data_IF_275895905333
#
_entry.id   IF_275895905333
#
_cell.length_a   1.000
_cell.length_b   1.000
_cell.length_c   1.000
_cell.angle_alpha   90.00
_cell.angle_beta   90.00
_cell.angle_gamma   90.00
#
_symmetry.space_group_name_H-M   'P 1'
#
loop_
_entity.id
_entity.type
_entity.pdbx_description
1 polymer ?
#
# COMPACT_ATOMS: atom_id res chain seq x y z
N UNK A 1 23.05 14.29 57.79
CA UNK A 1 23.94 13.98 59.22
C UNK A 1 23.38 12.35 59.34
N UNK A 2 24.59 11.60 59.63
CA UNK A 2 24.30 9.95 60.19
C UNK A 2 23.54 9.27 59.29
N UNK A 3 25.02 8.41 58.32
CA UNK A 3 25.17 7.35 58.41
C UNK A 3 24.30 6.02 58.87
N UNK A 4 25.07 4.89 58.82
CA UNK A 4 25.92 4.08 57.79
C UNK A 4 25.56 2.39 58.41
N UNK A 5 26.00 1.63 56.79
CA UNK A 5 26.32 0.48 57.32
C UNK A 5 25.28 -0.85 55.47
N UNK A 6 25.70 -1.68 54.96
CA UNK A 6 27.20 -2.03 54.40
C UNK A 6 27.09 -3.34 54.94
N UNK A 7 27.63 -4.45 53.68
CA UNK A 7 28.07 -5.74 53.48
C UNK A 7 27.51 -6.63 52.53
N UNK A 8 28.84 -6.72 52.03
CA UNK A 8 28.51 -7.91 50.37
C UNK A 8 30.41 -7.80 50.71
N UNK A 9 30.53 -9.20 49.57
CA UNK A 9 29.74 -10.66 49.33
C UNK A 9 31.15 -11.47 50.23
N UNK A 10 31.29 -13.15 49.24
CA UNK A 10 32.53 -13.14 48.32
C UNK A 10 32.41 -13.69 46.93
N UNK A 11 32.67 -13.65 45.60
CA UNK A 11 33.08 -14.53 45.18
C UNK A 11 34.24 -15.36 45.16
N UNK A 12 34.72 -16.42 44.10
CA UNK A 12 34.91 -16.79 42.67
C UNK A 12 34.69 -18.55 42.94
N UNK A 13 35.04 -19.00 41.61
CA UNK A 13 36.06 -18.86 40.88
C UNK A 13 35.93 -20.40 39.32
N UNK A 14 36.46 -19.65 38.31
CA UNK A 14 36.47 -20.01 37.20
C UNK A 14 37.22 -21.69 36.62
N UNK A 15 37.39 -22.28 35.35
CA UNK A 15 37.94 -22.90 34.67
C UNK A 15 37.07 -23.45 33.45
N UNK A 16 38.07 -23.10 31.76
CA UNK A 16 37.47 -24.29 31.07
C UNK A 16 38.96 -24.96 30.71
N UNK A 17 39.01 -25.65 29.78
CA UNK A 17 38.57 -26.36 28.67
C UNK A 17 38.40 -27.62 28.04
N UNK A 18 37.61 -27.86 27.18
CA UNK A 18 38.31 -28.78 25.57
C UNK A 18 38.26 -30.72 25.67
N UNK A 19 37.84 -31.26 25.08
CA UNK A 19 38.07 -32.39 23.93
C UNK A 19 37.37 -33.74 24.19
N UNK A 20 36.68 -34.59 23.43
CA UNK A 20 36.99 -35.66 22.61
C UNK A 20 37.25 -37.16 23.25
N UNK A 21 35.99 -37.46 23.40
CA UNK A 21 35.63 -39.06 22.57
C UNK A 21 35.41 -40.43 23.21
N UNK A 22 35.15 -41.26 22.11
CA UNK A 22 34.56 -42.42 22.45
C UNK A 22 33.84 -43.24 23.33
N UNK A 23 32.49 -44.34 23.15
CA UNK A 23 32.72 -45.10 22.41
C UNK A 23 30.83 -45.74 22.49
N UNK A 24 30.69 -46.50 21.65
CA UNK A 24 29.92 -47.51 20.78
C UNK A 24 28.97 -48.14 20.71
N UNK A 25 28.24 -48.52 19.64
CA UNK A 25 28.26 -49.54 18.85
C UNK A 25 28.17 -49.66 17.36
N UNK A 26 28.99 -50.55 16.48
CA UNK A 26 28.80 -50.84 14.69
C UNK A 26 27.93 -51.49 14.99
N UNK A 27 27.46 -52.63 13.48
CA UNK A 27 28.37 -52.29 11.92
C UNK A 27 27.50 -52.59 10.89
N UNK A 28 28.66 -52.44 10.06
CA UNK A 28 28.06 -52.66 8.01
C UNK A 28 28.95 -51.53 7.40
N UNK A 29 29.91 -52.25 6.93
CA UNK A 29 30.89 -51.74 5.89
C UNK A 29 30.20 -52.39 4.05
N UNK A 30 30.23 -51.64 3.19
CA UNK A 30 30.61 -52.33 2.39
C UNK A 30 30.64 -50.33 1.40
N UNK A 31 32.03 -51.09 0.00
CA UNK A 31 32.97 -50.03 -0.74
C UNK A 31 32.07 -49.19 -1.57
N UNK A 32 32.72 -48.37 -1.35
CA UNK A 32 32.51 -47.31 -2.93
C UNK A 32 33.14 -48.03 -3.86
N UNK A 33 33.28 -48.09 -5.79
CA UNK A 33 33.79 -46.70 -6.60
C UNK A 33 33.48 -46.05 -7.11
N UNK A 34 33.81 -44.89 -8.22
CA UNK A 34 34.31 -43.75 -8.23
C UNK A 34 32.69 -43.16 -9.01
N UNK A 35 32.85 -42.17 -9.34
CA UNK A 35 32.42 -40.97 -9.72
C UNK A 35 32.32 -40.72 -11.61
N UNK A 36 31.36 -41.01 -12.03
CA UNK A 36 30.93 -40.55 -13.75
C UNK A 36 29.83 -39.98 -13.73
N UNK A 37 29.86 -39.12 -14.56
CA UNK A 37 29.03 -38.37 -15.32
C UNK A 37 26.84 -38.56 -15.15
N UNK A 38 26.77 -36.72 -15.10
CA UNK A 38 25.70 -36.23 -15.29
C UNK A 38 24.84 -37.13 -16.14
N UNK A 39 23.42 -36.88 -15.47
CA UNK A 39 21.89 -37.29 -16.07
C UNK A 39 20.86 -36.08 -15.61
N UNK A 40 21.18 -34.92 -16.54
CA UNK A 40 19.69 -34.10 -16.64
C UNK A 40 18.05 -34.78 -16.61
N UNK A 41 17.43 -34.64 -15.23
CA UNK A 41 16.12 -35.00 -14.72
C UNK A 41 15.13 -33.79 -15.43
N UNK A 42 14.77 -34.63 -16.83
CA UNK A 42 13.50 -34.24 -17.71
C UNK A 42 12.00 -34.53 -16.38
N UNK A 43 11.62 -32.85 -15.62
CA UNK A 43 10.18 -32.97 -15.60
C UNK A 43 9.52 -33.91 -16.40
N UNK A 44 8.65 -34.71 -16.37
CA UNK A 44 7.36 -34.62 -17.38
C UNK A 44 5.98 -34.40 -16.99
N UNK A 45 5.80 -33.61 -17.74
CA UNK A 45 4.39 -33.60 -17.31
C UNK A 45 3.25 -34.33 -17.95
N UNK A 46 1.99 -34.49 -17.04
CA UNK A 46 1.32 -35.64 -18.13
C UNK A 46 -0.20 -34.63 -18.29
N UNK A 47 0.41 -34.65 -19.72
CA UNK A 47 -0.62 -34.04 -20.55
C UNK A 47 -1.23 -35.62 -21.03
N UNK A 48 -2.65 -35.80 -20.87
CA UNK A 48 -3.81 -36.71 -21.41
C UNK A 48 -3.59 -36.98 -22.78
N UNK A 49 -3.51 -38.15 -23.52
CA UNK A 49 -3.38 -38.54 -25.39
C UNK A 49 -4.99 -38.16 -25.36
N UNK A 50 -5.43 -36.77 -26.35
CA UNK A 50 -6.66 -36.87 -27.26
C UNK A 50 -6.03 -37.57 -28.24
N UNK A 51 -7.05 -38.35 -29.09
CA UNK A 51 -7.05 -38.88 -30.21
C UNK A 51 -6.70 -37.78 -31.63
N UNK A 52 -5.70 -38.22 -32.93
CA UNK A 52 -5.34 -37.76 -33.72
C UNK A 52 -6.19 -38.00 -35.06
N UNK A 53 -7.17 -37.67 -35.78
CA UNK A 53 -7.79 -37.50 -36.40
C UNK A 53 -8.38 -36.05 -37.02
N UNK A 54 -7.54 -35.48 -37.99
CA UNK A 54 -8.47 -34.83 -38.86
C UNK A 54 -8.93 -33.27 -38.58
N UNK A 55 -7.49 -32.46 -38.34
CA UNK A 55 -7.64 -30.45 -37.73
C UNK A 55 -7.63 -30.14 -39.61
N UNK A 56 -8.48 -29.59 -39.62
CA UNK A 56 -8.25 -28.49 -41.18
C UNK A 56 -7.33 -27.28 -40.71
N UNK A 57 -6.60 -26.76 -41.81
CA UNK A 57 -5.58 -25.43 -41.51
C UNK A 57 -6.33 -24.65 -40.81
N UNK A 58 -6.38 -24.15 -39.84
CA UNK A 58 -7.07 -22.76 -38.97
C UNK A 58 -6.78 -22.06 -39.87
N UNK A 59 -7.43 -21.27 -40.68
CA UNK A 59 -7.23 -19.61 -40.92
C UNK A 59 -6.49 -18.58 -40.12
N UNK A 60 -5.52 -18.16 -40.57
CA UNK A 60 -4.49 -17.00 -40.28
C UNK A 60 -5.32 -16.18 -39.20
N UNK A 61 -5.83 -16.76 -37.68
CA UNK A 61 -6.10 -15.49 -37.22
C UNK A 61 -5.08 -13.95 -36.93
N UNK A 62 -6.10 -13.31 -37.26
CA UNK A 62 -5.69 -11.58 -37.55
C UNK A 62 -4.83 -11.51 -36.48
N UNK A 63 -3.73 -11.07 -37.10
CA UNK A 63 -2.47 -10.67 -36.24
C UNK A 63 -2.84 -9.77 -35.28
N UNK A 64 -3.06 -9.25 -33.75
CA UNK A 64 -3.78 -8.13 -33.42
C UNK A 64 -2.50 -7.52 -33.89
N UNK A 65 -2.71 -5.81 -34.28
CA UNK A 65 -1.82 -4.79 -34.02
C UNK A 65 -0.81 -4.69 -33.57
N UNK A 66 0.32 -4.79 -34.15
CA UNK A 66 1.70 -4.39 -33.35
C UNK A 66 1.65 -3.45 -32.72
N UNK A 67 2.07 -3.53 -31.33
CA UNK A 67 1.52 -2.56 -30.26
C UNK A 67 1.89 -0.95 -30.59
N UNK A 68 0.90 -0.01 -30.95
CA UNK A 68 1.42 1.23 -31.30
C UNK A 68 1.30 1.46 -29.76
N UNK A 69 3.15 2.53 -29.44
CA UNK A 69 3.03 3.08 -28.37
C UNK A 69 2.13 3.52 -27.53
N UNK A 70 1.34 2.64 -26.58
CA UNK A 70 0.33 3.65 -25.84
C UNK A 70 0.56 4.46 -24.57
N UNK A 71 0.24 5.46 -24.70
CA UNK A 71 0.48 6.31 -23.70
C UNK A 71 -0.81 5.90 -22.49
N UNK A 72 -0.76 6.54 -21.16
CA UNK A 72 -1.85 6.93 -19.65
C UNK A 72 -2.06 8.24 -19.58
N UNK A 73 -3.43 8.53 -19.14
CA UNK A 73 -3.27 9.84 -19.00
C UNK A 73 -4.75 9.75 -17.99
N UNK A 74 -4.86 10.63 -16.74
CA UNK A 74 -5.33 11.09 -15.39
C UNK A 74 -6.40 11.81 -16.03
N UNK A 75 -7.78 11.09 -16.30
CA UNK A 75 -9.32 12.01 -16.99
C UNK A 75 -9.94 12.09 -16.11
N UNK A 76 -9.83 11.33 -14.79
CA UNK A 76 -11.25 11.53 -14.02
C UNK A 76 -10.41 11.47 -12.23
N UNK A 77 -11.27 12.19 -11.24
CA UNK A 77 -11.41 11.84 -9.59
C UNK A 77 -12.00 11.49 -8.85
N UNK A 78 -12.45 10.90 -7.91
CA UNK A 78 -13.47 11.24 -7.09
C UNK A 78 -12.88 10.58 -5.34
N UNK A 79 -13.88 11.15 -4.58
CA UNK A 79 -13.66 10.89 -3.43
C UNK A 79 -14.74 10.70 -2.13
N UNK A 80 -14.96 10.10 -1.32
CA UNK A 80 -15.58 10.33 -0.54
C UNK A 80 -15.39 9.61 0.77
N UNK A 81 -15.71 10.18 1.90
CA UNK A 81 -15.20 10.45 3.17
C UNK A 81 -16.59 10.40 4.34
N UNK A 82 -16.33 9.16 5.79
CA UNK A 82 -17.45 9.13 6.53
C UNK A 82 -17.89 10.69 6.93
N UNK A 83 -19.06 10.23 7.49
CA UNK A 83 -19.86 11.84 8.10
C UNK A 83 -19.55 11.95 9.06
N UNK A 84 -19.28 11.01 10.32
CA UNK A 84 -18.30 11.37 11.30
C UNK A 84 -16.67 11.75 11.91
N UNK A 85 -17.22 12.98 11.90
CA UNK A 85 -15.65 13.92 12.32
C UNK A 85 -15.44 13.80 14.06
N UNK A 86 -14.20 13.64 14.34
CA UNK A 86 -13.49 13.78 15.47
C UNK A 86 -12.67 14.82 15.58
N UNK A 87 -12.41 15.70 15.80
CA UNK A 87 -11.84 16.89 16.44
C UNK A 87 -10.75 16.43 17.48
N UNK A 88 -9.02 17.08 17.39
CA UNK A 88 -9.06 16.83 18.36
C UNK A 88 -9.41 17.39 19.89
N UNK A 89 -10.36 17.89 19.94
CA UNK A 89 -10.72 18.21 21.22
C UNK A 89 -11.90 17.24 21.58
N UNK A 90 -12.12 16.52 20.70
CA UNK A 90 -12.80 15.43 21.11
C UNK A 90 -11.75 14.63 21.73
N UNK A 91 -11.00 14.07 20.92
CA UNK A 91 -10.00 12.68 21.73
C UNK A 91 -9.23 13.32 22.98
N UNK A 92 -8.77 15.06 23.11
CA UNK A 92 -8.67 15.24 24.57
C UNK A 92 -9.94 14.61 26.02
N UNK A 93 -10.77 14.76 25.46
CA UNK A 93 -11.91 14.14 26.22
C UNK A 93 -11.58 12.58 27.08
N UNK A 94 -10.66 12.02 26.14
CA UNK A 94 -10.84 10.03 26.41
C UNK A 94 -8.92 10.03 26.81
N UNK A 95 -8.18 10.81 26.27
CA UNK A 95 -6.81 10.27 26.64
C UNK A 95 -6.27 12.38 26.20
N UNK A 96 -5.14 12.16 27.23
CA UNK A 96 -4.27 13.06 28.31
C UNK A 96 -3.72 13.69 26.85
N UNK A 97 -3.94 14.95 26.06
CA UNK A 97 -3.84 15.19 24.90
C UNK A 97 -4.46 16.74 24.55
N UNK A 98 -3.88 17.43 23.72
CA UNK A 98 -4.58 18.86 23.02
C UNK A 98 -4.32 19.25 21.71
N UNK A 99 -5.57 20.30 21.28
CA UNK A 99 -5.64 20.47 19.70
C UNK A 99 -3.90 21.21 19.58
N UNK A 100 -3.35 21.95 19.91
CA UNK A 100 -2.08 22.85 19.75
C UNK A 100 -1.15 21.46 19.74
N UNK A 101 -1.45 20.61 21.25
CA UNK A 101 -0.35 19.40 20.89
C UNK A 101 -0.03 18.52 19.66
N UNK A 102 -1.36 18.39 19.15
CA UNK A 102 -1.61 17.19 18.11
C UNK A 102 -0.97 17.97 17.34
N UNK A 103 -1.69 19.60 16.72
CA UNK A 103 -1.67 20.09 15.22
C UNK A 103 0.29 20.98 15.46
N UNK A 104 0.33 20.93 16.19
CA UNK A 104 1.94 21.29 16.29
C UNK A 104 2.95 20.20 15.89
N UNK A 105 2.41 18.71 16.04
CA UNK A 105 3.19 17.77 15.92
C UNK A 105 2.82 16.61 14.57
N UNK A 106 1.74 16.98 13.94
CA UNK A 106 1.15 16.31 12.86
C UNK A 106 0.33 16.95 12.01
N UNK A 107 0.15 18.51 11.88
CA UNK A 107 -0.63 19.39 11.43
C UNK A 107 -2.17 18.59 11.30
N UNK A 108 -2.52 17.62 11.95
CA UNK A 108 -4.03 17.10 11.96
C UNK A 108 -4.73 17.94 13.02
N UNK A 109 -5.96 18.25 12.61
CA UNK A 109 -7.36 18.79 13.58
C UNK A 109 -8.59 17.86 13.42
N UNK A 110 -8.46 17.50 12.35
CA UNK A 110 -9.68 16.41 12.74
C UNK A 110 -9.25 14.82 11.42
N UNK A 111 -10.09 14.10 12.01
CA UNK A 111 -10.50 12.72 11.12
C UNK A 111 -11.79 12.63 10.77
N UNK A 112 -11.72 11.72 9.78
CA UNK A 112 -13.22 11.12 9.46
C UNK A 112 -13.06 9.73 9.80
N UNK A 113 -14.16 9.32 10.19
CA UNK A 113 -14.07 7.57 10.69
C UNK A 113 -14.94 6.94 10.28
N UNK A 114 -14.99 5.59 10.12
CA UNK A 114 -16.44 5.03 9.63
C UNK A 114 -17.35 5.04 11.11
N UNK A 115 -18.58 4.98 10.74
CA UNK A 115 -19.89 5.45 11.92
C UNK A 115 -21.36 4.62 11.38
N UNK A 116 -21.83 3.98 12.06
CA UNK A 116 -23.43 3.57 12.09
C UNK A 116 -23.17 2.58 10.42
N UNK A 117 -23.98 2.53 9.49
CA UNK A 117 -24.14 2.22 8.29
C UNK A 117 -23.22 1.90 7.53
N UNK A 118 -21.86 2.83 7.34
CA UNK A 118 -21.12 2.93 6.79
C UNK A 118 -20.17 1.88 6.67
N UNK A 119 -19.54 1.91 5.08
CA UNK A 119 -18.44 0.90 5.05
C UNK A 119 -17.32 1.31 4.64
N UNK A 120 -16.31 0.64 4.16
CA UNK A 120 -15.07 1.16 3.17
C UNK A 120 -15.58 1.12 1.82
N UNK A 121 -16.17 -0.27 1.37
CA UNK A 121 -16.53 -0.76 0.09
C UNK A 121 -17.34 0.20 -0.22
N UNK A 122 -18.84 0.63 0.67
CA UNK A 122 -19.90 1.60 0.42
C UNK A 122 -18.96 3.16 -0.19
N UNK A 123 -17.48 3.48 0.47
CA UNK A 123 -17.28 4.97 -0.04
C UNK A 123 -16.56 4.58 -1.00
N UNK A 124 -15.45 3.44 -1.07
CA UNK A 124 -14.88 2.87 -2.31
C UNK A 124 -16.02 3.25 -3.77
N UNK A 125 -17.33 2.66 -3.59
CA UNK A 125 -18.03 2.58 -4.43
C UNK A 125 -18.63 3.97 -4.89
N UNK A 126 -18.47 4.94 -4.19
CA UNK A 126 -19.12 6.37 -4.25
C UNK A 126 -18.03 7.29 -5.18
N UNK A 127 -16.78 7.06 -4.61
CA UNK A 127 -15.55 7.43 -4.83
C UNK A 127 -15.34 6.77 -6.34
N UNK A 128 -15.48 6.03 -6.68
CA UNK A 128 -15.48 5.10 -8.02
C UNK A 128 -16.53 5.68 -9.49
N UNK A 129 -18.00 5.74 -8.71
CA UNK A 129 -18.78 6.53 -9.77
C UNK A 129 -18.72 8.07 -9.49
N UNK A 130 -17.94 8.68 -8.54
CA UNK A 130 -17.56 10.39 -8.94
C UNK A 130 -16.34 10.45 -9.93
N UNK A 131 -15.59 9.59 -9.68
CA UNK A 131 -14.32 9.40 -10.61
C UNK A 131 -14.66 9.49 -12.21
N UNK A 132 -15.19 7.93 -12.59
CA UNK A 132 -15.95 8.03 -13.90
C UNK A 132 -17.30 9.49 -14.61
N UNK A 133 -18.02 9.74 -13.45
CA UNK A 133 -18.39 10.70 -13.78
C UNK A 133 -17.48 11.94 -14.01
N UNK A 134 -16.79 12.51 -13.85
CA UNK A 134 -15.42 13.34 -14.21
C UNK A 134 -14.93 12.94 -15.16
N UNK A 135 -14.75 11.96 -15.46
CA UNK A 135 -13.93 11.28 -17.20
C UNK A 135 -14.97 11.36 -17.88
N UNK A 136 -16.16 11.33 -17.73
CA UNK A 136 -17.65 11.01 -18.71
C UNK A 136 -17.15 9.49 -19.11
N UNK A 137 -16.98 8.57 -18.68
CA UNK A 137 -16.70 7.05 -18.95
C UNK A 137 -17.82 6.06 -18.24
N UNK A 138 -18.75 5.84 -18.98
CA UNK A 138 -19.24 4.87 -18.37
C UNK A 138 -18.72 3.56 -17.98
N UNK A 139 -19.70 2.85 -16.72
CA UNK A 139 -19.17 1.85 -15.87
C UNK A 139 -18.60 0.75 -16.94
N UNK A 140 -19.67 0.42 -17.81
CA UNK A 140 -19.07 -1.01 -18.97
C UNK A 140 -17.66 -0.49 -19.46
N UNK A 141 -17.65 0.86 -19.91
CA UNK A 141 -16.42 0.78 -21.21
C UNK A 141 -15.20 0.93 -19.72
N UNK A 142 -15.17 0.29 -18.74
CA UNK A 142 -14.18 0.05 -17.41
C UNK A 142 -13.34 -1.45 -18.34
N UNK A 143 -11.96 -1.57 -18.51
CA UNK A 143 -12.06 -2.72 -17.94
C UNK A 143 -10.74 -3.61 -17.13
N UNK A 144 -10.52 -2.66 -16.40
CA UNK A 144 -9.83 -3.10 -14.78
C UNK A 144 -9.90 -2.27 -13.33
N UNK A 145 -10.41 -3.30 -12.34
CA UNK A 145 -10.61 -1.88 -11.69
C UNK A 145 -9.20 -2.62 -10.47
N UNK A 146 -8.71 -1.92 -10.13
CA UNK A 146 -7.28 -2.14 -9.02
C UNK A 146 -8.06 -1.22 -8.02
N UNK A 147 -8.20 -2.29 -7.16
CA UNK A 147 -8.60 -2.14 -5.60
C UNK A 147 -7.33 -1.79 -4.42
N UNK A 148 -7.12 -0.53 -4.18
CA UNK A 148 -5.73 -0.09 -3.23
C UNK A 148 -5.98 -0.39 -1.76
N UNK A 149 -6.15 -1.54 -0.75
CA UNK A 149 -6.37 -1.45 0.44
C UNK A 149 -5.89 -2.24 1.42
N UNK A 150 -5.15 -1.97 2.60
CA UNK A 150 -5.02 -2.82 3.55
C UNK A 150 -5.78 -3.20 4.70
N UNK A 151 -6.91 -2.57 4.36
CA UNK A 151 -8.20 -3.16 5.51
C UNK A 151 -9.87 -3.20 5.06
N UNK A 152 -9.12 -4.36 3.74
CA UNK A 152 -10.79 -4.50 3.26
C UNK A 152 -11.90 -5.18 4.26
N UNK A 153 -13.19 -4.82 3.27
CA UNK A 153 -14.49 -5.39 4.19
C UNK A 153 -14.52 -6.63 4.60
N UNK A 154 -13.87 -7.15 3.53
CA UNK A 154 -14.23 -8.61 2.82
C UNK A 154 -12.69 -9.70 3.42
N UNK A 155 -12.29 -10.92 3.27
CA UNK A 155 -10.86 -11.11 3.01
C UNK A 155 -10.42 -11.57 1.86
N UNK A 156 -11.17 -11.61 0.83
CA UNK A 156 -11.08 -11.94 -0.65
C UNK A 156 -11.04 -10.46 -1.06
N UNK A 157 -11.20 -9.51 -0.74
CA UNK A 157 -10.75 -8.11 -0.79
C UNK A 157 -12.28 -7.28 -1.47
N UNK A 158 -12.20 -6.29 -2.26
CA UNK A 158 -13.03 -5.59 -2.37
C UNK A 158 -13.04 -4.95 -3.77
N UNK A 159 -12.49 -5.66 -4.26
CA UNK A 159 -12.34 -5.36 -6.11
C UNK A 159 -14.02 -5.90 -6.78
N UNK A 160 -14.29 -7.13 -5.92
CA UNK A 160 -15.47 -7.88 -6.77
C UNK A 160 -16.59 -6.78 -6.43
N UNK A 161 -16.82 -5.86 -5.01
CA UNK A 161 -17.83 -5.24 -5.02
C UNK A 161 -18.03 -4.12 -5.70
N UNK A 162 -16.57 -3.25 -5.89
CA UNK A 162 -16.39 -2.29 -7.14
C UNK A 162 -17.06 -2.68 -8.28
N UNK A 163 -16.59 -3.43 -9.06
CA UNK A 163 -17.18 -4.24 -9.94
C UNK A 163 -18.58 -4.36 -9.93
N UNK A 164 -19.08 -4.86 -8.75
CA UNK A 164 -20.50 -5.67 -9.30
C UNK A 164 -21.54 -3.64 -8.88
N UNK A 165 -21.13 -3.18 -7.90
CA UNK A 165 -21.80 -1.46 -7.14
C UNK A 165 -21.67 -0.42 -8.18
N UNK A 166 -20.44 -0.76 -8.86
CA UNK A 166 -20.20 0.59 -10.10
C UNK A 166 -20.69 0.29 -11.08
N UNK A 167 -21.05 -1.06 -11.65
CA UNK A 167 -21.53 -2.13 -12.92
C UNK A 167 -20.30 -1.58 -13.99
N UNK A 168 -19.04 -2.29 -13.38
CA UNK A 168 -18.34 -2.87 -14.64
C UNK A 168 -18.25 -3.62 -14.89
N UNK A 169 -19.35 -4.31 -15.91
CA UNK A 169 -19.79 -5.47 -15.79
C UNK A 169 -18.55 -6.10 -17.21
N UNK A 170 -17.82 -5.70 -17.76
CA UNK A 170 -16.76 -6.01 -18.37
C UNK A 170 -15.37 -6.13 -18.33
N UNK A 171 -15.09 -5.32 -17.11
CA UNK A 171 -13.56 -5.28 -16.07
C UNK A 171 -13.72 -6.65 -15.60
N UNK A 172 -12.28 -7.20 -15.29
CA UNK A 172 -11.86 -7.44 -14.45
C UNK A 172 -11.32 -7.13 -13.42
N UNK A 173 -11.04 -7.55 -12.18
CA UNK A 173 -10.35 -6.75 -10.47
C UNK A 173 -9.59 -7.97 -9.36
N UNK A 174 -9.12 -6.95 -9.44
CA UNK A 174 -8.29 -7.61 -7.87
C UNK A 174 -8.02 -6.28 -7.06
N UNK A 175 -7.08 -6.85 -6.16
CA UNK A 175 -6.65 -6.46 -4.99
C UNK A 175 -5.27 -5.98 -5.19
N UNK A 176 -4.58 -4.94 -4.47
CA UNK A 176 -3.20 -4.30 -4.01
C UNK A 176 -3.45 -4.25 -2.53
N UNK A 177 -2.06 -5.17 -1.83
CA UNK A 177 -2.24 -4.48 -0.19
C UNK A 177 -0.65 -4.03 -0.66
N UNK A 178 -0.40 -2.97 -0.09
CA UNK A 178 1.05 -2.47 0.12
C UNK A 178 0.94 -1.14 1.13
N UNK A 179 -0.34 -1.35 1.66
CA UNK A 179 -0.29 0.00 3.02
C UNK A 179 -0.54 1.19 1.99
N UNK A 180 -0.20 2.37 3.07
CA UNK A 180 -0.17 3.47 2.46
C UNK A 180 0.58 4.18 0.86
N UNK A 181 1.68 3.20 0.43
CA UNK A 181 2.46 3.22 -0.93
C UNK A 181 1.45 2.54 -1.73
N UNK A 182 0.04 2.16 -1.41
CA UNK A 182 -0.60 1.03 -2.52
C UNK A 182 -1.19 1.83 -3.69
N UNK A 183 -1.60 3.24 -3.29
CA UNK A 183 -2.26 4.08 -4.49
C UNK A 183 -0.88 4.35 -5.16
N UNK A 184 0.12 4.38 -5.50
CA UNK A 184 0.57 4.52 -6.16
C UNK A 184 1.13 3.42 -6.85
N UNK A 185 1.50 2.44 -6.36
CA UNK A 185 1.62 0.85 -6.73
C UNK A 185 0.57 0.82 -7.87
N UNK A 186 -0.57 1.19 -7.31
CA UNK A 186 -1.56 0.67 -8.33
C UNK A 186 -2.11 1.69 -9.51
N UNK A 187 -1.87 2.73 -9.37
CA UNK A 187 -1.40 3.95 -10.87
C UNK A 187 -0.73 3.08 -11.25
N UNK A 188 1.03 3.25 -10.68
CA UNK A 188 2.08 2.59 -11.80
C UNK A 188 1.24 1.36 -12.50
N UNK A 189 1.10 0.48 -11.51
CA UNK A 189 0.43 -0.87 -12.07
C UNK A 189 -0.60 -0.37 -13.24
N UNK A 190 -1.50 0.45 -13.24
CA UNK A 190 -2.51 0.79 -14.08
C UNK A 190 -1.78 0.88 -15.16
N UNK A 191 -0.81 2.21 -15.37
CA UNK A 191 -0.03 2.49 -16.73
C UNK A 191 0.51 1.18 -17.62
N UNK A 192 0.97 0.18 -16.56
CA UNK A 192 1.75 -1.07 -16.77
C UNK A 192 0.78 -2.09 -17.85
N UNK A 193 -0.45 -2.20 -17.64
CA UNK A 193 -1.88 -2.49 -17.95
C UNK A 193 -2.08 -2.27 -19.26
N UNK A 194 -2.23 -0.60 -19.54
CA UNK A 194 -2.27 -0.19 -20.67
C UNK A 194 -1.45 -0.04 -21.77
N UNK A 195 -0.13 0.01 -20.95
CA UNK A 195 0.98 -0.03 -21.95
C UNK A 195 1.42 -1.47 -22.68
N UNK A 196 0.66 -2.00 -21.62
CA UNK A 196 0.50 -4.19 -21.92
C UNK A 196 0.03 -4.28 -23.15
N UNK A 197 -0.76 -3.49 -24.08
CA UNK A 197 -2.17 -3.38 -24.71
C UNK A 197 -3.66 -4.41 -24.18
N UNK A 198 -4.08 -4.04 -24.65
CA UNK A 198 -5.78 -4.82 -24.66
C UNK A 198 -6.50 -4.24 -23.22
N UNK A 199 -5.71 -3.34 -22.67
CA UNK A 199 -6.61 -2.14 -21.36
C UNK A 199 -6.55 -1.03 -22.48
N UNK A 200 -7.81 -0.54 -21.99
CA UNK A 200 -8.19 1.01 -22.13
C UNK A 200 -8.60 2.16 -21.40
N UNK A 201 -9.58 1.65 -19.96
CA UNK A 201 -9.80 2.45 -19.07
C UNK A 201 -9.31 1.58 -17.76
N UNK A 202 -8.58 2.04 -17.17
CA UNK A 202 -8.54 1.22 -15.47
C UNK A 202 -8.78 2.54 -14.58
N UNK A 203 -9.76 1.79 -13.80
CA UNK A 203 -10.17 2.44 -12.46
C UNK A 203 -9.42 1.98 -11.38
N UNK A 204 -8.49 3.16 -10.48
CA UNK A 204 -7.90 2.75 -9.45
C UNK A 204 -8.23 3.32 -8.36
N UNK A 205 -8.59 2.58 -7.71
CA UNK A 205 -9.51 2.59 -5.55
C UNK A 205 -8.09 2.53 -4.91
N UNK A 206 -7.56 3.81 -4.07
CA UNK A 206 -7.35 4.23 -3.09
C UNK A 206 -8.48 3.95 -1.75
N UNK A 207 -8.77 2.98 -0.91
CA UNK A 207 -9.51 3.32 0.59
C UNK A 207 -8.35 2.40 1.65
N UNK A 208 -8.74 3.10 2.95
CA UNK A 208 -8.52 2.72 3.93
C UNK A 208 -9.70 3.15 5.12
N UNK A 209 -9.72 2.00 6.43
CA UNK A 209 -10.34 2.26 7.59
C UNK A 209 -9.43 2.04 8.40
N UNK A 210 -8.35 2.30 8.59
CA UNK A 210 -7.57 2.35 9.72
C UNK A 210 -8.13 2.59 11.03
N UNK A 211 -8.98 3.43 11.28
CA UNK A 211 -9.65 4.05 12.46
C UNK A 211 -9.90 2.33 13.20
N UNK A 212 -10.54 0.92 12.25
CA UNK A 212 -10.90 0.34 13.05
C UNK A 212 -9.56 -1.13 13.91
N UNK A 213 -8.75 -0.28 13.33
CA UNK A 213 -7.33 -1.19 13.67
C UNK A 213 -6.48 -0.19 14.58
N UNK A 214 -7.01 1.01 15.14
CA UNK A 214 -6.48 2.01 16.30
C UNK A 214 -6.68 1.34 17.69
N UNK A 215 -5.87 0.86 18.19
CA UNK A 215 -5.83 1.45 19.81
C UNK A 215 -6.37 2.99 20.56
N UNK A 216 -7.48 3.24 20.63
CA UNK A 216 -7.83 4.47 20.66
C UNK A 216 -7.43 4.96 22.51
N UNK A 217 -6.93 4.17 23.41
CA UNK A 217 -6.23 4.69 24.54
C UNK A 217 -5.09 5.08 24.35
N UNK A 218 -4.20 4.89 23.50
CA UNK A 218 -2.86 4.97 23.05
C UNK A 218 -2.69 6.49 21.94
N UNK A 219 -2.51 7.35 22.82
CA UNK A 219 -1.82 8.71 22.69
C UNK A 219 -1.33 8.79 21.07
N UNK A 220 -0.30 7.31 21.13
CA UNK A 220 1.04 7.44 19.98
C UNK A 220 0.41 7.18 18.79
N UNK A 221 -0.87 6.57 18.27
CA UNK A 221 -1.42 6.26 16.92
C UNK A 221 -2.63 6.78 16.95
N UNK A 222 -3.67 7.00 18.30
CA UNK A 222 -4.66 7.24 17.72
C UNK A 222 -5.52 8.74 17.24
N UNK A 223 -3.90 10.05 17.42
CA UNK A 223 -4.20 11.27 17.11
C UNK A 223 -3.67 11.23 15.18
N UNK A 224 -4.01 9.85 14.64
CA UNK A 224 -2.56 9.89 13.70
C UNK A 224 -3.77 9.59 12.20
N UNK A 225 -4.59 8.72 12.68
CA UNK A 225 -5.29 7.95 11.77
C UNK A 225 -7.04 8.33 11.60
N UNK A 226 -7.37 8.29 10.12
CA UNK A 226 -9.30 8.59 9.46
C UNK A 226 -9.09 7.55 8.34
N UNK A 227 -10.45 7.47 7.87
CA UNK A 227 -11.08 6.43 6.82
C UNK A 227 -11.46 7.51 5.56
N UNK A 228 -11.55 6.88 4.72
CA UNK A 228 -11.59 7.27 2.91
C UNK A 228 -11.46 6.09 1.97
N UNK A 229 -11.86 6.49 1.31
CA UNK A 229 -11.94 6.47 -0.44
C UNK A 229 -11.48 7.61 -1.42
N UNK A 230 -10.84 7.23 -2.25
CA UNK A 230 -10.43 8.17 -3.68
C UNK A 230 -9.95 6.86 -4.95
N UNK A 231 -10.48 7.72 -5.34
CA UNK A 231 -10.62 6.81 -7.24
C UNK A 231 -9.92 7.85 -8.24
N UNK A 232 -9.21 6.94 -8.81
CA UNK A 232 -8.91 7.96 -9.92
C UNK A 232 -8.89 7.01 -11.56
N UNK A 233 -9.35 7.71 -12.74
CA UNK A 233 -9.72 7.32 -14.04
C UNK A 233 -8.35 6.84 -15.10
N UNK A 234 -7.66 6.02 -15.09
CA UNK A 234 -6.25 6.33 -15.97
C UNK A 234 -6.90 5.42 -17.01
N UNK A 235 -6.61 6.41 -18.59
CA UNK A 235 -7.28 6.04 -20.08
C UNK A 235 -6.05 6.18 -20.64
N UNK A 236 -5.99 4.90 -21.61
CA UNK A 236 -5.05 5.05 -22.61
C UNK A 236 -5.16 6.15 -23.90
N UNK A 237 -4.11 6.74 -24.07
CA UNK A 237 -3.79 8.20 -25.08
C UNK A 237 -2.59 7.81 -26.22
N UNK A 238 -2.31 8.46 -27.21
CA UNK A 238 -1.19 8.17 -28.14
C UNK A 238 -0.42 8.52 -26.96
N UNK A 239 1.21 8.22 -27.52
CA UNK A 239 2.49 7.84 -26.45
C UNK A 239 2.86 9.44 -26.48
N UNK A 240 2.60 10.22 -27.14
CA UNK A 240 2.90 11.42 -27.07
C UNK A 240 2.42 12.60 -26.54
N UNK A 241 1.27 12.49 -25.89
CA UNK A 241 0.68 12.65 -24.59
C UNK A 241 0.88 11.97 -23.20
N UNK A 242 1.23 10.80 -23.53
CA UNK A 242 1.73 10.07 -22.20
C UNK A 242 1.82 10.96 -20.75
N UNK A 243 0.80 10.66 -19.66
CA UNK A 243 0.83 11.46 -18.83
C UNK A 243 1.81 10.50 -17.67
N UNK A 244 2.14 9.19 -17.43
CA UNK A 244 2.94 8.73 -16.48
C UNK A 244 4.57 9.26 -16.99
N UNK A 245 4.92 10.50 -16.89
CA UNK A 245 6.44 10.93 -16.89
C UNK A 245 7.03 10.14 -16.53
N UNK A 246 7.52 9.55 -15.02
CA UNK A 246 8.27 8.07 -14.48
C UNK A 246 8.12 8.16 -13.46
N UNK A 247 8.36 6.89 -12.58
CA UNK A 247 8.66 6.48 -11.71
C UNK A 247 9.11 5.47 -10.69
N UNK A 248 9.57 5.62 -9.55
CA UNK A 248 10.28 4.78 -8.66
C UNK A 248 9.06 4.17 -7.89
N UNK A 249 9.69 2.66 -7.70
CA UNK A 249 8.92 1.96 -6.26
C UNK A 249 10.21 1.00 -5.97
N UNK A 250 10.16 1.38 -4.81
CA UNK A 250 11.15 -0.08 -3.58
C UNK A 250 10.41 -0.26 -2.45
N UNK A 251 11.06 -0.92 -1.60
CA UNK A 251 11.01 -1.68 -0.48
C UNK A 251 12.01 -2.62 0.31
N UNK A 252 11.93 -2.48 1.37
CA UNK A 252 12.71 -2.90 2.71
C UNK A 252 12.05 -4.03 3.77
N UNK A 253 11.98 -5.12 3.16
CA UNK A 253 11.27 -5.56 4.41
C UNK A 253 11.73 -6.18 5.76
N UNK A 254 13.09 -5.16 6.10
CA UNK A 254 13.67 -4.99 7.01
C UNK A 254 12.80 -4.44 7.86
N UNK A 255 12.40 -3.27 7.65
CA UNK A 255 11.26 -1.81 8.38
C UNK A 255 10.19 -2.70 8.74
N UNK A 256 9.54 -4.11 8.41
CA UNK A 256 8.14 -4.38 8.60
C UNK A 256 8.09 -4.31 10.59
N UNK A 257 9.54 -4.52 11.05
CA UNK A 257 9.33 -4.14 12.73
C UNK A 257 9.16 -2.42 13.08
N UNK A 258 8.39 -1.45 12.28
CA UNK A 258 8.64 -0.40 12.31
C UNK A 258 7.36 -0.26 12.42
N UNK A 259 6.73 -0.91 11.30
CA UNK A 259 5.12 -0.57 11.83
C UNK A 259 4.30 -1.30 10.77
N UNK A 260 3.97 -1.96 11.44
CA UNK A 260 2.80 -3.34 11.27
C UNK A 260 1.37 -3.74 12.28
N UNK A 261 0.79 -4.22 11.75
CA UNK A 261 -0.82 -4.81 12.43
C UNK A 261 0.07 -6.69 13.50
N UNK A 262 0.43 -7.09 13.86
CA UNK A 262 0.81 -8.12 14.26
C UNK A 262 -0.57 -8.77 14.58
N UNK A 263 -0.04 -10.57 13.90
CA UNK A 263 -1.40 -11.33 13.83
C UNK A 263 -1.06 -12.20 15.14
N UNK A 264 -2.11 -12.05 15.68
CA UNK A 264 -2.29 -12.62 17.14
C UNK A 264 -3.52 -14.32 16.74
N UNK A 265 -3.21 -15.15 17.69
CA UNK A 265 -3.58 -16.54 17.34
C UNK A 265 -5.02 -16.35 18.31
N UNK A 266 -6.40 -16.77 18.37
CA UNK A 266 -7.02 -17.04 19.46
C UNK A 266 -7.12 -17.66 20.34
N UNK A 267 -7.35 -18.33 21.13
CA UNK A 267 -7.53 -19.16 21.97
C UNK A 267 -8.77 -20.01 21.35
N UNK A 268 -8.37 -21.52 21.06
CA UNK A 268 -9.75 -22.23 20.70
C UNK A 268 -10.38 -22.49 21.48
N UNK A 269 -11.55 -22.41 21.56
CA UNK A 269 -12.65 -22.91 22.72
C UNK A 269 -13.12 -24.21 23.16
N UNK A 270 -12.29 -24.86 21.40
CA UNK A 270 -12.08 -26.66 21.47
C UNK A 270 -11.36 -27.38 22.13
N UNK A 271 -10.30 -26.52 22.25
CA UNK A 271 -8.79 -27.49 22.98
C UNK A 271 -8.88 -27.97 23.60
N UNK A 272 -10.26 -28.33 24.42
CA UNK A 272 -10.35 -29.58 25.61
C UNK A 272 -11.48 -30.70 24.79
N UNK A 273 -11.25 -30.78 23.60
CA UNK A 273 -12.03 -31.97 22.99
C UNK A 273 -11.51 -33.19 22.89
N UNK A 274 -11.72 -34.45 22.84
CA UNK A 274 -10.86 -35.39 22.30
C UNK A 274 -10.78 -35.83 20.92
N UNK A 275 -10.60 -34.72 20.11
CA UNK A 275 -10.60 -33.82 18.82
C UNK A 275 -9.13 -34.45 18.55
N UNK A 276 -9.03 -34.57 17.14
CA UNK A 276 -6.99 -34.43 16.34
C UNK A 276 -6.72 -33.25 16.81
N UNK A 277 -5.18 -33.25 17.56
CA UNK A 277 -4.74 -32.31 18.55
C UNK A 277 -4.35 -31.16 17.65
N UNK A 278 -4.92 -30.03 17.65
CA UNK A 278 -4.90 -28.54 16.78
C UNK A 278 -5.77 -28.81 15.44
N UNK A 279 -7.14 -29.29 15.72
CA UNK A 279 -8.39 -28.54 14.82
C UNK A 279 -9.70 -28.10 16.42
N UNK A 280 -10.08 -27.47 15.76
CA UNK A 280 -10.32 -26.50 14.26
C UNK A 280 -8.41 -25.93 14.11
N UNK A 281 -8.50 -25.26 13.23
CA UNK A 281 -7.57 -24.45 13.17
C UNK A 281 -7.93 -23.12 14.36
N UNK A 282 -6.50 -22.50 14.35
CA UNK A 282 -6.67 -21.06 15.45
C UNK A 282 -7.35 -20.27 14.45
N UNK A 283 -8.45 -19.25 14.44
CA UNK A 283 -8.49 -18.42 13.91
C UNK A 283 -7.88 -17.01 14.16
N UNK A 284 -7.08 -16.45 13.01
CA UNK A 284 -5.88 -15.12 13.36
C UNK A 284 -6.97 -13.69 13.38
N UNK A 285 -6.52 -13.26 14.09
CA UNK A 285 -7.05 -11.86 14.39
C UNK A 285 -5.51 -10.58 14.22
N UNK A 286 -5.80 -10.04 13.86
CA UNK A 286 -4.51 -8.85 13.87
C UNK A 286 -4.87 -7.70 15.01
N UNK A 287 -3.41 -7.22 15.54
CA UNK A 287 -3.83 -6.72 16.75
C UNK A 287 -3.95 -5.09 15.93
N UNK A 288 -4.05 -4.27 16.81
CA UNK A 288 -4.23 -2.52 16.84
C UNK A 288 -2.45 -2.55 15.88
N UNK A 289 -2.62 -1.31 15.28
CA UNK A 289 -1.22 -0.66 14.54
C UNK A 289 -0.26 -0.06 15.81
N UNK A 290 0.88 -1.09 15.52
CA UNK A 290 1.93 -0.51 16.33
C UNK A 290 3.01 0.07 15.22
N UNK A 291 3.54 1.32 16.01
CA UNK A 291 4.58 2.06 15.29
C UNK A 291 5.78 2.37 16.03
N UNK A 292 6.82 2.82 15.32
CA UNK A 292 8.04 3.40 15.77
C UNK A 292 7.92 4.47 14.81
N UNK A 293 7.23 5.59 15.04
CA UNK A 293 7.14 7.10 14.56
C UNK A 293 8.34 7.77 14.64
N UNK A 294 9.34 7.39 15.12
CA UNK A 294 11.02 8.42 14.83
C UNK A 294 11.71 7.35 13.78
N UNK A 295 11.50 6.02 13.72
CA UNK A 295 12.44 5.28 12.67
C UNK A 295 11.24 5.64 11.31
N UNK A 296 9.91 5.49 11.28
CA UNK A 296 9.03 5.57 10.25
C UNK A 296 9.13 6.66 9.57
N UNK A 297 9.69 8.20 10.41
CA UNK A 297 9.64 9.57 10.16
C UNK A 297 11.01 9.63 9.60
N UNK A 298 12.21 8.97 9.76
CA UNK A 298 13.68 8.99 9.51
C UNK A 298 13.70 8.88 8.14
N UNK A 299 13.02 7.67 8.02
CA UNK A 299 12.67 6.69 6.65
C UNK A 299 12.00 7.48 5.87
N UNK A 300 10.81 8.06 5.89
CA UNK A 300 10.25 9.18 4.93
C UNK A 300 11.01 10.37 4.58
N UNK A 301 11.71 10.82 5.63
CA UNK A 301 12.14 12.35 5.41
C UNK A 301 13.66 12.00 4.32
N UNK A 302 13.93 10.60 4.44
CA UNK A 302 15.31 9.78 3.10
C UNK A 302 14.63 9.40 2.26
N UNK A 303 13.76 8.99 2.44
CA UNK A 303 13.54 7.69 1.32
C UNK A 303 12.75 8.73 0.22
N UNK A 304 11.59 9.38 0.26
CA UNK A 304 10.50 9.86 -0.46
C UNK A 304 11.18 11.11 -1.61
N UNK A 305 12.21 11.54 -0.94
CA UNK A 305 12.39 12.78 -1.97
C UNK A 305 13.84 12.31 -3.09
N UNK A 306 15.03 11.20 -2.21
CA UNK A 306 15.05 10.14 -3.66
C UNK A 306 14.39 9.64 -3.97
N UNK A 307 13.42 9.36 -4.05
CA UNK A 307 12.90 8.20 -4.99
C UNK A 307 11.81 9.19 -5.85
N UNK A 308 11.39 10.40 -5.59
CA UNK A 308 11.00 11.62 -6.32
C UNK A 308 12.52 11.89 -7.11
N UNK A 309 13.34 12.60 -6.77
CA UNK A 309 14.65 12.75 -7.73
C UNK A 309 15.26 11.72 -8.90
N UNK A 310 14.82 10.26 -8.22
CA UNK A 310 15.24 8.59 -9.18
C UNK A 310 13.60 8.72 -10.30
N UNK A 311 12.33 8.98 -10.09
CA UNK A 311 11.25 9.45 -10.82
C UNK A 311 11.49 10.86 -11.66
N UNK A 312 12.11 11.54 -11.18
CA UNK A 312 12.16 12.71 -11.94
C UNK A 312 13.51 12.36 -13.19
N UNK A 313 14.22 11.84 -12.64
CA UNK A 313 15.63 11.47 -13.40
C UNK A 313 14.88 10.44 -14.76
N UNK A 314 14.80 9.54 -14.22
CA UNK A 314 13.64 8.40 -15.53
C UNK A 314 12.69 9.59 -16.69
N UNK A 315 11.90 10.46 -15.80
CA UNK A 315 11.50 11.58 -16.32
C UNK A 315 12.18 12.77 -17.45
N UNK A 316 13.09 12.73 -17.29
CA UNK A 316 14.25 13.80 -17.33
C UNK A 316 14.06 15.19 -17.51
N UNK A 317 13.41 15.22 -15.92
CA UNK A 317 12.78 16.21 -16.18
C UNK A 317 13.54 17.48 -14.61
N UNK A 318 13.57 18.59 -14.68
CA UNK A 318 14.40 18.84 -12.96
C UNK A 318 12.92 19.27 -12.07
N UNK A 319 13.62 19.33 -10.79
CA UNK A 319 12.77 19.14 -9.83
C UNK A 319 11.85 20.86 -9.87
N UNK A 320 12.02 22.08 -10.25
CA UNK A 320 12.06 23.10 -10.88
C UNK A 320 10.13 23.11 -12.31
N UNK A 321 10.05 22.02 -12.53
CA UNK A 321 9.29 21.94 -13.31
C UNK A 321 7.76 21.15 -12.72
N UNK A 322 8.08 20.97 -11.35
CA UNK A 322 7.13 20.54 -10.74
C UNK A 322 5.79 21.30 -10.27
N UNK A 323 4.68 21.27 -10.97
CA UNK A 323 3.69 22.55 -10.10
C UNK A 323 3.29 21.96 -8.88
N UNK A 324 2.75 20.59 -8.76
CA UNK A 324 2.07 20.14 -7.32
C UNK A 324 2.68 19.29 -6.54
N UNK A 325 3.23 19.33 -5.37
CA UNK A 325 4.45 17.96 -4.77
C UNK A 325 2.66 17.14 -3.91
N UNK A 326 2.75 16.15 -3.96
CA UNK A 326 1.56 15.36 -3.10
C UNK A 326 2.06 14.36 -2.74
N UNK A 327 2.26 14.24 -1.74
CA UNK A 327 2.72 13.59 -0.78
C UNK A 327 1.44 12.74 -0.16
N UNK A 328 1.94 11.40 0.38
CA UNK A 328 1.34 10.63 1.25
C UNK A 328 0.85 11.31 2.67
N UNK A 329 -0.65 11.57 2.91
CA UNK A 329 -0.92 12.33 4.05
C UNK A 329 -0.47 11.99 5.35
N UNK A 330 0.72 11.59 5.86
CA UNK A 330 0.89 10.72 7.13
C UNK A 330 0.76 11.86 7.76
N UNK A 331 2.05 13.06 7.87
CA UNK A 331 2.45 13.99 8.88
C UNK A 331 2.95 15.24 8.05
N UNK A 332 1.84 16.49 8.56
CA UNK A 332 2.38 17.69 8.02
C UNK A 332 4.22 18.00 7.75
N UNK A 333 4.42 17.49 9.17
CA UNK A 333 5.90 17.34 9.18
C UNK A 333 7.17 16.65 8.27
N UNK A 334 6.87 15.35 7.57
CA UNK A 334 7.30 14.94 6.70
C UNK A 334 7.27 15.29 5.11
N UNK A 335 5.76 16.14 5.32
CA UNK A 335 5.34 16.95 3.82
C UNK A 335 6.36 17.65 3.87
N UNK A 336 6.05 18.57 4.83
CA UNK A 336 7.50 19.61 4.92
C UNK A 336 9.12 19.57 4.67
N UNK A 337 9.42 18.68 5.05
CA UNK A 337 10.60 18.04 5.14
C UNK A 337 11.31 17.48 3.62
N UNK A 338 10.39 17.13 3.10
CA UNK A 338 10.48 16.70 1.78
C UNK A 338 10.27 17.60 0.50
N UNK A 339 9.47 18.66 0.92
CA UNK A 339 9.61 19.85 -0.17
C UNK A 339 10.78 20.41 0.36
N UNK A 340 11.35 20.95 1.63
CA UNK A 340 12.34 21.59 1.33
C UNK A 340 13.48 21.13 1.16
N UNK A 341 13.67 19.99 1.12
CA UNK A 341 14.90 18.85 0.45
C UNK A 341 14.79 18.42 -0.61
N UNK A 342 13.26 19.05 -1.87
CA UNK A 342 13.40 19.37 -3.08
C UNK A 342 13.30 20.59 -3.77
N UNK A 343 13.37 21.46 -2.59
CA UNK A 343 13.34 23.25 -2.88
C UNK A 343 12.16 23.61 -3.46
N UNK A 344 10.47 22.67 -3.22
CA UNK A 344 8.82 22.81 -3.59
C UNK A 344 8.81 23.92 -2.65
N UNK A 345 8.71 25.18 -3.22
CA UNK A 345 7.95 25.98 -2.25
C UNK A 345 6.43 25.42 -1.60
N UNK A 346 6.44 26.39 -0.20
CA UNK A 346 5.18 25.48 -0.03
C UNK A 346 3.96 25.82 -0.03
N UNK A 347 3.71 26.96 -1.03
CA UNK A 347 2.51 27.21 -1.89
C UNK A 347 2.12 25.84 -2.75
N UNK A 348 3.47 25.23 -3.72
CA UNK A 348 2.90 24.22 -4.50
C UNK A 348 2.37 22.59 -3.78
N UNK A 349 2.71 22.59 -2.21
CA UNK A 349 2.54 21.59 -1.73
C UNK A 349 0.74 21.32 -1.45
N UNK A 350 0.34 20.21 -1.82
CA UNK A 350 -1.20 20.21 -1.37
C UNK A 350 -1.56 19.17 -0.51
N UNK A 351 -1.75 19.58 0.18
CA UNK A 351 -2.00 18.84 2.27
C UNK A 351 -3.54 19.37 2.47
N UNK A 352 -4.36 18.35 2.76
CA UNK A 352 -5.53 18.17 3.26
C UNK A 352 -5.83 17.46 4.74
N UNK A 353 -4.60 16.87 5.07
CA UNK A 353 -4.13 16.18 6.54
C UNK A 353 -4.63 16.52 7.75
N UNK A 354 -4.85 18.09 7.51
CA UNK A 354 -5.78 18.63 8.78
C UNK A 354 -7.16 18.55 9.09
N UNK A 355 -7.49 17.73 7.75
CA UNK A 355 -9.18 17.40 8.15
C UNK A 355 -9.46 16.49 7.69
N UNK A 356 -8.58 15.24 7.53
CA UNK A 356 -8.72 13.71 7.63
C UNK A 356 -7.98 13.15 8.27
N UNK A 357 -6.88 13.34 8.60
CA UNK A 357 -5.98 13.06 9.19
C UNK A 357 -5.57 11.89 8.38
N UNK A 358 -4.84 10.90 8.52
CA UNK A 358 -4.17 9.42 7.72
C UNK A 358 -4.73 8.88 7.07
N UNK A 359 -5.35 8.67 5.96
CA UNK A 359 -6.22 7.93 5.42
C UNK A 359 -5.63 6.73 4.10
N UNK A 360 -3.97 6.73 4.86
CA UNK A 360 -3.50 5.25 3.82
C UNK A 360 -3.58 5.64 2.54
N UNK A 361 -3.94 4.70 2.12
CA UNK A 361 -4.46 4.61 0.80
C UNK A 361 -5.05 5.26 0.03
N UNK A 362 -6.00 5.53 0.36
CA UNK A 362 -6.83 7.25 -0.04
C UNK A 362 -6.39 8.08 0.20
N UNK A 363 -5.66 9.00 1.20
CA UNK A 363 -4.68 10.03 1.04
C UNK A 363 -4.09 10.69 -0.07
N UNK A 364 -3.40 9.82 -1.52
CA UNK A 364 -3.10 11.18 -2.41
C UNK A 364 -4.67 10.89 -3.62
N UNK A 365 -5.25 10.17 -3.89
CA UNK A 365 -6.52 10.18 -4.48
C UNK A 365 -7.75 10.84 -3.79
N UNK A 366 -7.49 11.42 -2.79
CA UNK A 366 -8.64 12.14 -1.65
C UNK A 366 -8.02 13.55 -2.16
N UNK A 367 -6.63 13.90 -1.97
CA UNK A 367 -6.04 14.93 -1.95
C UNK A 367 -6.15 15.46 -3.57
N UNK A 368 -6.10 14.88 -4.54
CA UNK A 368 -5.85 14.99 -5.64
C UNK A 368 -7.30 15.33 -5.94
N UNK A 369 -8.35 14.79 -5.81
CA UNK A 369 -9.80 15.01 -5.69
C UNK A 369 -10.08 16.30 -5.45
N UNK A 370 -9.29 16.76 -4.30
CA UNK A 370 -10.06 18.08 -3.94
C UNK A 370 -9.15 18.82 -4.43
N UNK A 371 -7.91 19.16 -5.00
CA UNK A 371 -7.43 20.14 -5.15
C UNK A 371 -7.65 20.10 -7.08
N UNK A 372 -8.24 18.85 -7.88
CA UNK A 372 -8.60 19.12 -9.26
C UNK A 372 -10.36 19.65 -8.94
N UNK A 373 -10.74 19.33 -8.56
CA UNK A 373 -12.20 20.25 -8.00
C UNK A 373 -12.20 21.92 -7.19
N UNK A 374 -11.48 21.79 -6.75
CA UNK A 374 -11.10 22.67 -5.77
C UNK A 374 -10.61 24.05 -7.19
N UNK A 375 -10.32 23.54 -8.36
CA UNK A 375 -9.48 24.26 -9.49
C UNK A 375 -8.21 24.91 -9.40
N UNK A 376 -7.49 24.16 -8.17
CA UNK A 376 -6.18 24.37 -7.93
C UNK A 376 -5.11 23.36 -9.00
N UNK A 377 -5.41 22.78 -9.00
CA UNK A 377 -4.94 21.48 -9.71
C UNK A 377 -5.54 21.79 -11.80
N UNK A 378 -4.49 22.08 -12.31
CA UNK A 378 -5.12 21.97 -14.02
C UNK A 378 -4.89 20.93 -14.77
N UNK A 379 -5.12 21.02 -15.48
CA UNK A 379 -4.78 20.65 -17.06
C UNK A 379 -3.50 20.88 -17.63
N UNK A 380 -2.56 19.93 -17.84
CA UNK A 380 -1.34 19.69 -17.86
C UNK A 380 -0.76 20.26 -17.08
N UNK A 381 -0.88 20.91 -15.92
CA UNK A 381 0.28 20.44 -14.30
C UNK A 381 1.21 19.34 -14.24
N UNK A 382 2.42 19.28 -13.40
CA UNK A 382 2.99 18.33 -13.75
C UNK A 382 2.81 17.97 -11.74
N UNK A 383 2.81 16.70 -11.45
CA UNK A 383 2.52 16.44 -9.92
C UNK A 383 3.40 15.52 -9.52
N UNK A 384 4.41 15.53 -8.87
CA UNK A 384 5.41 14.85 -7.91
C UNK A 384 4.58 14.27 -7.19
N UNK A 385 3.89 13.08 -7.53
CA UNK A 385 3.20 12.02 -6.02
C UNK A 385 4.26 11.15 -5.47
N UNK A 386 4.02 10.91 -4.24
CA UNK A 386 4.63 9.80 -3.88
C UNK A 386 3.89 9.01 -2.33
N UNK A 387 3.71 7.98 -2.36
CA UNK A 387 3.62 6.69 -1.12
C UNK A 387 4.17 6.33 -0.31
N UNK A 388 4.54 6.19 0.91
CA UNK A 388 5.24 5.76 1.82
C UNK A 388 4.58 4.75 2.93
N UNK A 389 4.66 3.93 3.79
CA UNK A 389 4.12 3.08 4.28
C UNK A 389 4.68 2.05 4.94
N UNK A 390 3.37 0.97 5.77
CA UNK A 390 4.18 -0.28 6.32
C UNK A 390 4.72 -0.82 4.77
N UNK A 391 5.32 -2.00 5.31
CA UNK A 391 6.44 -2.96 4.58
C UNK A 391 7.82 -2.92 4.68
N UNK A 392 9.04 -1.89 4.91
CA UNK A 392 8.52 -0.67 4.44
C UNK A 392 8.03 -0.59 3.33
N UNK A 393 7.46 0.09 2.23
CA UNK A 393 6.97 0.24 0.75
C UNK A 393 7.38 1.92 0.43
N UNK A 394 7.71 2.22 -0.59
CA UNK A 394 7.47 3.59 -0.78
C UNK A 394 7.52 3.61 -2.46
N UNK A 395 6.60 4.39 -3.39
CA UNK A 395 6.83 4.69 -4.53
C UNK A 395 6.55 6.14 -4.92
N UNK A 396 7.05 6.78 -5.89
CA UNK A 396 7.06 8.25 -6.65
C UNK A 396 6.92 7.72 -8.24
N UNK A 397 5.84 8.63 -8.67
CA UNK A 397 5.16 8.80 -9.72
C UNK A 397 5.05 10.59 -10.41
N UNK A 398 5.86 10.77 -11.63
CA UNK A 398 5.89 12.15 -11.90
C UNK A 398 4.45 11.84 -12.85
N UNK A 399 3.07 12.34 -12.27
CA UNK A 399 2.05 12.17 -13.63
C UNK A 399 2.04 14.05 -13.99
N UNK A 400 1.48 13.84 -14.85
CA UNK A 400 0.79 14.91 -15.51
C UNK A 400 -0.34 14.79 -15.79
N UNK A 401 -1.56 16.31 -15.36
CA UNK A 401 -2.86 15.71 -14.86
C UNK A 401 -3.47 16.46 -16.46
N UNK A 402 -4.79 15.67 -16.57
CA UNK A 402 -5.72 16.24 -17.97
C UNK A 402 -5.55 15.35 -19.11
#
# INVERSE_FOLDING_TARGET
MVAASGIAPPRAAAALPCTRARGGHRPGFLRSPPLTASVAAQLRCCASAVDDSVVAPAAPRPRLPRVVGMGSKLIGSGSATPSLCISNDDLSKFVETSDEWIAARTGIRNRRVLSGGETLGGLSVKAAQRALEMAQVRPEDVDLVLFCTSTPDDLFGGAGRVLAEVGCTNAFGFDITAACSGFIVGLITATRFIKGGGIQNVLVVGADALSQYVDWTDRGTCILFGDAAGAVLVQSCNADEDGLLGFCVQSDGHGQKHLHCSSSNADSILSKTNGVPGFPPKKTNFSCIEMNGKEVFRFAVRCVPQSIEKALEEAGLPASSIDWLLLHQANQRIIDAAASRLSIPSEKVISNLANYGNTSAASIPLALDEAVRGGKVKAGDIIAASGFGAGLTWGSAIVKWG
#
